data_IF_191740639810
#
_entry.id   IF_191740639810
#
_cell.length_a   1.000
_cell.length_b   1.000
_cell.length_c   1.000
_cell.angle_alpha   90.00
_cell.angle_beta   90.00
_cell.angle_gamma   90.00
#
_symmetry.space_group_name_H-M   'P 1'
#
loop_
_entity.id
_entity.type
_entity.pdbx_description
1 polymer ?
#
# COMPACT_ATOMS: atom_id res chain seq x y z
N UNK A 1 -8.88 -21.83 31.20
CA UNK A 1 -9.37 -20.86 30.09
C UNK A 1 -7.80 -20.31 30.02
N UNK A 2 -6.58 -20.16 30.96
CA UNK A 2 -5.41 -19.05 30.58
C UNK A 2 -4.04 -19.42 29.30
N UNK A 3 -4.59 -20.88 28.96
CA UNK A 3 -3.64 -21.55 28.13
C UNK A 3 -3.61 -20.78 26.77
N UNK A 4 -5.13 -20.26 26.37
CA UNK A 4 -5.39 -19.96 25.22
C UNK A 4 -4.87 -18.83 24.98
N UNK A 5 -5.05 -17.64 26.20
CA UNK A 5 -4.90 -15.94 26.35
C UNK A 5 -2.65 -16.24 25.99
N UNK A 6 -2.19 -17.51 26.85
CA UNK A 6 -1.00 -17.58 26.49
C UNK A 6 -0.55 -18.19 25.25
N UNK A 7 -1.40 -18.63 24.46
CA UNK A 7 -0.95 -18.91 22.92
C UNK A 7 -1.12 -17.38 21.98
N UNK A 8 -2.28 -16.80 22.49
CA UNK A 8 -2.72 -15.80 21.72
C UNK A 8 -1.69 -15.08 21.80
N UNK A 9 -0.95 -14.52 23.53
CA UNK A 9 0.26 -13.66 23.63
C UNK A 9 1.64 -14.08 22.33
N UNK A 10 1.72 -15.35 22.43
CA UNK A 10 2.98 -16.29 21.66
C UNK A 10 2.97 -15.87 20.47
N UNK A 11 1.46 -16.12 19.78
CA UNK A 11 1.11 -16.04 18.09
C UNK A 11 1.57 -14.40 18.08
N UNK A 12 1.20 -13.38 18.69
CA UNK A 12 1.62 -12.18 18.82
C UNK A 12 2.92 -11.55 18.66
N UNK A 13 3.83 -12.41 19.69
CA UNK A 13 4.98 -12.19 19.60
C UNK A 13 6.07 -12.97 18.44
N UNK A 14 5.37 -13.96 17.83
CA UNK A 14 6.36 -14.51 16.85
C UNK A 14 5.88 -14.04 15.49
N UNK A 15 4.38 -13.24 15.35
CA UNK A 15 4.70 -12.56 13.78
C UNK A 15 4.80 -11.41 14.01
N UNK A 16 5.13 -10.61 14.82
CA UNK A 16 6.34 -9.31 15.32
C UNK A 16 7.57 -9.62 14.81
N UNK A 17 7.92 -10.82 15.48
CA UNK A 17 9.38 -11.67 15.14
C UNK A 17 9.63 -11.29 13.76
N UNK A 18 8.93 -12.27 13.17
CA UNK A 18 8.76 -12.10 11.59
C UNK A 18 8.94 -11.31 10.68
N UNK A 19 7.83 -9.95 11.35
CA UNK A 19 7.85 -8.78 10.42
C UNK A 19 9.26 -8.16 10.88
N UNK A 20 9.82 -7.83 11.70
CA UNK A 20 11.26 -7.41 12.73
C UNK A 20 12.21 -8.28 11.22
N UNK A 21 12.39 -9.49 11.06
CA UNK A 21 13.26 -9.92 10.43
C UNK A 21 13.14 -9.72 9.24
N UNK A 22 11.71 -10.06 8.31
CA UNK A 22 11.28 -9.65 7.08
C UNK A 22 12.00 -8.53 6.56
N UNK A 23 11.81 -7.08 7.39
CA UNK A 23 12.31 -5.81 6.89
C UNK A 23 13.75 -5.55 7.39
N UNK A 24 14.48 -6.43 8.04
CA UNK A 24 15.95 -6.34 8.42
C UNK A 24 16.57 -7.17 7.25
N UNK A 25 16.47 -8.10 6.61
CA UNK A 25 16.60 -9.08 5.50
C UNK A 25 16.15 -8.09 4.21
N UNK A 26 15.13 -7.35 4.07
CA UNK A 26 15.09 -6.46 3.03
C UNK A 26 16.06 -5.26 3.39
N UNK A 27 16.12 -4.31 4.42
CA UNK A 27 17.74 -3.65 4.55
C UNK A 27 19.03 -4.10 4.27
N UNK A 28 19.16 -5.66 4.45
CA UNK A 28 20.60 -6.18 3.93
C UNK A 28 20.18 -6.36 2.24
N UNK A 29 19.42 -6.69 1.95
CA UNK A 29 19.12 -6.91 0.26
C UNK A 29 19.05 -5.78 -0.12
N UNK A 30 18.11 -4.39 0.26
CA UNK A 30 18.28 -3.00 -0.26
C UNK A 30 19.67 -2.88 -1.31
N UNK A 31 21.00 -2.83 -1.10
CA UNK A 31 21.91 -2.70 -1.65
C UNK A 31 22.27 -3.47 -3.08
N UNK A 32 21.99 -5.22 -2.53
CA UNK A 32 21.98 -6.00 -3.95
C UNK A 32 21.01 -5.76 -4.87
N UNK A 33 19.59 -5.29 -4.82
CA UNK A 33 18.71 -5.03 -5.61
C UNK A 33 19.11 -3.94 -6.18
N UNK A 34 19.70 -2.65 -5.88
CA UNK A 34 19.66 -1.39 -6.30
C UNK A 34 20.82 -2.03 -7.45
N UNK A 35 21.99 -2.51 -7.46
CA UNK A 35 22.76 -2.99 -8.34
C UNK A 35 22.21 -4.11 -9.80
N UNK A 36 21.25 -4.31 -9.42
CA UNK A 36 20.36 -5.25 -10.74
C UNK A 36 19.75 -4.01 -11.64
N UNK A 37 19.20 -3.14 -10.45
CA UNK A 37 17.84 -2.17 -11.53
C UNK A 37 18.97 -1.27 -12.41
N UNK A 38 20.25 -0.65 -12.15
CA UNK A 38 21.03 -0.07 -12.88
C UNK A 38 21.59 -0.74 -13.88
N UNK A 39 21.67 -1.77 -14.32
CA UNK A 39 21.72 -2.67 -16.02
C UNK A 39 20.44 -2.42 -16.59
N UNK A 40 19.37 -3.00 -16.01
CA UNK A 40 17.92 -2.90 -16.68
C UNK A 40 17.45 -1.48 -17.00
N UNK A 41 17.96 -0.36 -16.55
CA UNK A 41 17.56 0.95 -17.33
C UNK A 41 18.26 1.44 -18.61
N UNK A 42 19.06 0.72 -18.87
CA UNK A 42 19.92 1.36 -19.95
C UNK A 42 19.34 1.13 -21.21
N UNK A 43 18.56 -0.26 -21.32
CA UNK A 43 17.98 -1.10 -22.68
C UNK A 43 16.51 -0.54 -23.14
N UNK A 44 16.09 -0.07 -21.96
CA UNK A 44 14.36 0.51 -22.24
C UNK A 44 14.04 1.72 -23.02
N UNK A 45 15.18 2.45 -23.22
CA UNK A 45 15.08 3.48 -23.55
C UNK A 45 15.38 3.42 -25.65
N UNK A 46 15.29 2.32 -25.90
CA UNK A 46 15.14 2.62 -27.85
C UNK A 46 14.28 1.34 -27.96
N UNK A 47 13.38 0.78 -27.21
CA UNK A 47 12.24 -0.05 -27.42
C UNK A 47 10.76 0.20 -27.66
N UNK A 48 10.50 1.64 -27.74
CA UNK A 48 9.49 2.53 -27.61
C UNK A 48 8.95 3.51 -28.97
N UNK A 49 9.04 2.60 -30.07
CA UNK A 49 8.98 3.32 -31.42
C UNK A 49 8.59 1.60 -32.23
N UNK A 50 8.68 1.18 -31.72
CA UNK A 50 8.16 -0.69 -32.52
C UNK A 50 8.08 -1.65 -31.79
N UNK A 51 6.54 -1.68 -31.53
CA UNK A 51 5.72 -3.19 -31.18
C UNK A 51 4.40 -3.03 -30.50
N UNK A 52 3.74 -2.91 -31.67
CA UNK A 52 2.25 -3.00 -31.88
C UNK A 52 1.85 -4.49 -32.20
N UNK A 53 2.60 -5.46 -32.59
CA UNK A 53 2.23 -6.57 -33.08
C UNK A 53 2.30 -8.01 -32.74
N UNK A 54 3.64 -8.06 -31.33
CA UNK A 54 4.08 -9.63 -31.10
C UNK A 54 3.08 -9.66 -29.95
N UNK A 55 2.11 -9.75 -29.40
CA UNK A 55 1.59 -10.47 -28.22
C UNK A 55 1.32 -11.84 -28.19
N UNK A 56 2.45 -13.23 -28.16
CA UNK A 56 2.33 -14.09 -27.37
C UNK A 56 2.71 -14.25 -25.89
N UNK A 57 4.04 -13.84 -25.70
CA UNK A 57 4.77 -13.90 -24.33
C UNK A 57 4.41 -13.71 -23.32
N UNK A 58 3.72 -12.53 -23.00
CA UNK A 58 3.11 -12.15 -21.58
C UNK A 58 2.00 -13.21 -21.09
N UNK A 59 1.27 -13.63 -22.19
CA UNK A 59 -0.17 -14.46 -21.70
C UNK A 59 0.59 -16.02 -21.29
N UNK A 60 1.22 -16.75 -21.65
CA UNK A 60 2.41 -17.67 -21.35
C UNK A 60 2.69 -17.56 -20.11
N UNK A 61 2.87 -16.55 -19.30
CA UNK A 61 3.88 -16.07 -18.21
C UNK A 61 2.77 -16.11 -16.93
N UNK A 62 1.69 -15.65 -17.65
CA UNK A 62 0.77 -14.71 -16.45
C UNK A 62 -0.13 -16.15 -16.50
N UNK A 63 -0.68 -17.33 -17.41
CA UNK A 63 -1.15 -18.37 -17.06
C UNK A 63 -0.35 -19.37 -16.05
N UNK A 64 1.00 -19.46 -16.19
CA UNK A 64 2.54 -20.09 -15.83
C UNK A 64 1.89 -19.98 -14.15
N UNK A 65 2.06 -18.51 -13.81
CA UNK A 65 1.63 -17.62 -12.64
C UNK A 65 0.37 -18.33 -11.93
N UNK A 66 -0.38 -18.22 -12.47
CA UNK A 66 -1.83 -18.45 -12.02
C UNK A 66 -1.87 -20.13 -11.76
N UNK A 67 -1.24 -20.91 -12.67
CA UNK A 67 -0.52 -22.26 -11.93
C UNK A 67 -0.50 -22.85 -10.65
N UNK A 68 0.54 -21.94 -10.63
CA UNK A 68 1.42 -21.89 -9.01
C UNK A 68 0.30 -21.67 -7.86
N UNK A 69 -0.31 -20.50 -8.37
CA UNK A 69 -0.81 -19.74 -7.24
C UNK A 69 -2.42 -20.71 -7.13
N UNK A 70 -2.72 -21.68 -8.04
CA UNK A 70 -3.71 -22.54 -7.89
C UNK A 70 -3.68 -23.91 -7.26
N UNK A 71 -1.82 -23.93 -6.96
CA UNK A 71 -1.30 -25.48 -6.48
C UNK A 71 -0.86 -24.85 -5.61
N UNK A 72 -0.64 -23.81 -4.86
CA UNK A 72 -0.65 -22.93 -3.49
C UNK A 72 -2.45 -23.04 -2.78
N UNK A 73 -3.48 -23.47 -3.33
CA UNK A 73 -4.42 -22.82 -2.92
C UNK A 73 -5.47 -22.13 -3.46
N UNK A 74 -4.78 -20.85 -4.25
CA UNK A 74 -5.33 -20.31 -4.85
C UNK A 74 -6.94 -20.42 -5.70
N UNK A 75 -7.82 -19.63 -5.70
CA UNK A 75 -9.10 -20.16 -6.94
C UNK A 75 -9.26 -19.14 -8.32
N UNK A 76 -8.55 -19.06 -8.83
CA UNK A 76 -8.17 -18.54 -9.96
C UNK A 76 -8.45 -19.09 -11.30
N UNK A 77 -9.57 -18.86 -12.02
CA UNK A 77 -10.14 -19.93 -12.97
C UNK A 77 -9.02 -19.36 -14.34
N UNK A 78 -8.83 -20.05 -15.13
CA UNK A 78 -8.18 -20.18 -16.59
C UNK A 78 -8.89 -21.27 -17.46
N UNK A 79 -8.63 -19.95 -19.03
CA UNK A 79 -9.46 -20.48 -19.87
C UNK A 79 -8.99 -21.61 -20.41
N UNK A 80 -9.40 -22.79 -21.80
CA UNK A 80 -8.57 -23.57 -22.52
C UNK A 80 -7.51 -22.37 -23.46
N UNK A 81 -7.71 -21.28 -23.88
CA UNK A 81 -6.87 -20.36 -24.05
C UNK A 81 -5.21 -19.90 -23.28
N UNK A 82 -5.32 -20.35 -21.80
CA UNK A 82 -4.50 -20.32 -20.42
C UNK A 82 -4.89 -18.61 -20.14
N UNK A 83 -5.92 -17.46 -20.60
CA UNK A 83 -5.60 -16.97 -20.42
C UNK A 83 -6.78 -16.80 -18.60
N UNK A 84 -5.97 -15.80 -17.73
CA UNK A 84 -7.08 -15.54 -16.38
C UNK A 84 -8.52 -14.36 -16.56
N UNK A 85 -9.26 -15.51 -15.99
CA UNK A 85 -10.56 -15.17 -16.13
C UNK A 85 -11.16 -14.70 -14.95
N UNK A 86 -12.06 -13.78 -14.41
CA UNK A 86 -12.79 -13.50 -13.44
C UNK A 86 -14.24 -14.69 -13.59
N UNK A 87 -14.27 -15.17 -12.54
CA UNK A 87 -15.68 -16.05 -12.67
C UNK A 87 -17.12 -14.54 -12.77
N UNK A 88 -16.99 -13.81 -12.14
CA UNK A 88 -17.91 -12.61 -12.27
C UNK A 88 -18.16 -12.04 -13.87
N UNK A 89 -17.20 -12.00 -14.22
CA UNK A 89 -17.01 -11.59 -15.67
C UNK A 89 -17.58 -12.52 -16.70
N UNK A 90 -17.70 -13.85 -16.06
CA UNK A 90 -18.38 -14.89 -16.89
C UNK A 90 -19.59 -15.04 -16.79
N UNK A 91 -20.10 -14.23 -15.76
CA UNK A 91 -21.50 -14.45 -15.42
C UNK A 91 -22.34 -13.39 -15.66
N UNK A 92 -21.30 -12.22 -15.82
CA UNK A 92 -21.79 -10.54 -16.64
C UNK A 92 -22.06 -10.55 -17.92
N UNK A 93 -21.50 -11.46 -18.74
CA UNK A 93 -21.49 -11.35 -20.52
C UNK A 93 -23.03 -12.04 -20.73
N UNK A 94 -24.11 -12.52 -19.23
CA UNK A 94 -25.19 -12.93 -19.82
C UNK A 94 -25.33 -14.65 -20.65
N UNK A 95 -26.15 -15.31 -19.56
CA UNK A 95 -26.19 -16.36 -19.66
C UNK A 95 -26.45 -16.88 -21.41
N UNK A 96 -25.72 -17.48 -22.32
CA UNK A 96 -26.02 -17.55 -23.54
C UNK A 96 -27.45 -18.64 -23.62
N UNK A 97 -28.52 -17.94 -23.10
CA UNK A 97 -29.70 -18.94 -23.87
C UNK A 97 -30.18 -18.40 -25.09
N UNK A 98 -30.02 -19.49 -26.19
CA UNK A 98 -30.72 -19.44 -27.31
C UNK A 98 -31.98 -18.82 -27.39
N UNK A 99 -32.50 -18.13 -28.47
CA UNK A 99 -33.72 -17.45 -28.13
C UNK A 99 -35.09 -17.74 -28.00
N UNK A 100 -34.84 -19.65 -27.68
CA UNK A 100 -36.08 -20.36 -27.16
C UNK A 100 -36.12 -20.33 -25.84
N UNK A 101 -35.32 -19.80 -24.98
CA UNK A 101 -35.19 -19.90 -23.69
C UNK A 101 -35.09 -18.39 -23.10
N UNK A 102 -34.91 -16.80 -23.93
CA UNK A 102 -35.16 -15.95 -23.47
C UNK A 102 -36.68 -15.47 -23.70
N UNK A 103 -37.33 -16.67 -24.28
CA UNK A 103 -39.08 -16.43 -24.20
C UNK A 103 -39.56 -17.49 -22.99
N UNK A 104 -38.54 -18.44 -22.49
CA UNK A 104 -38.98 -18.66 -21.05
C UNK A 104 -38.38 -17.94 -19.80
N UNK A 105 -37.07 -17.26 -19.99
CA UNK A 105 -36.77 -15.74 -19.05
C UNK A 105 -37.63 -14.68 -19.11
N UNK A 106 -38.04 -14.52 -20.27
CA UNK A 106 -39.26 -13.54 -20.33
C UNK A 106 -40.78 -13.99 -19.89
N UNK A 107 -41.18 -14.86 -19.95
CA UNK A 107 -42.16 -15.70 -19.37
C UNK A 107 -41.35 -15.38 -17.76
N UNK A 108 -41.44 -15.97 -16.84
CA UNK A 108 -40.85 -16.00 -15.20
C UNK A 108 -40.73 -15.05 -14.88
N UNK A 109 -40.05 -13.78 -15.58
CA UNK A 109 -39.23 -12.72 -15.46
C UNK A 109 -41.25 -11.54 -15.66
N UNK A 110 -41.58 -12.18 -16.35
CA UNK A 110 -42.98 -11.47 -16.34
C UNK A 110 -43.96 -11.89 -15.14
N UNK A 111 -43.98 -13.18 -14.72
CA UNK A 111 -44.75 -14.06 -13.32
C UNK A 111 -44.92 -12.38 -12.40
N UNK A 112 -45.99 -11.73 -11.92
CA UNK A 112 -45.93 -11.26 -10.54
C UNK A 112 -45.12 -12.14 -9.78
N UNK A 113 -44.11 -11.68 -9.48
CA UNK A 113 -44.24 -11.79 -7.96
C UNK A 113 -45.08 -11.84 -6.96
N UNK A 114 -45.64 -12.53 -6.27
CA UNK A 114 -46.98 -12.28 -4.73
C UNK A 114 -45.69 -12.20 -4.02
N UNK A 115 -45.77 -10.41 -4.06
CA UNK A 115 -45.26 -9.84 -2.95
C UNK A 115 -45.82 -9.90 -1.61
N UNK A 116 -46.22 -10.57 -0.78
CA UNK A 116 -47.11 -11.24 0.27
C UNK A 116 -46.45 -10.07 1.06
N UNK A 117 -46.30 -8.72 0.90
CA UNK A 117 -45.80 -7.31 2.03
C UNK A 117 -46.24 -6.28 1.26
N UNK A 118 -47.86 -6.37 1.02
CA UNK A 118 -48.63 -5.39 0.98
C UNK A 118 -49.44 -5.05 2.40
N UNK A 119 -48.64 -5.13 3.79
CA UNK A 119 -48.77 -4.31 4.99
C UNK A 119 -48.31 -3.63 5.62
N UNK A 120 -48.06 -2.51 4.92
CA UNK A 120 -47.90 -1.05 6.06
C UNK A 120 -46.96 -0.04 5.42
N UNK A 121 -46.85 0.31 4.33
CA UNK A 121 -46.38 1.26 4.05
C UNK A 121 -47.28 2.81 4.49
N UNK A 122 -47.45 2.59 6.07
CA UNK A 122 -48.52 3.78 6.42
C UNK A 122 -47.19 5.12 6.33
N UNK A 123 -47.80 5.62 5.72
CA UNK A 123 -47.34 7.33 5.74
C UNK A 123 -47.62 7.60 7.55
N UNK A 124 -46.84 7.12 8.07
CA UNK A 124 -46.29 7.52 9.67
C UNK A 124 -45.40 8.63 9.71
N UNK A 125 -46.52 9.87 9.83
CA UNK A 125 -45.86 10.68 10.63
C UNK A 125 -44.39 11.10 11.13
N UNK A 126 -43.73 11.52 9.67
CA UNK A 126 -42.34 12.06 10.32
C UNK A 126 -42.49 13.01 10.96
N UNK A 127 -41.85 13.19 12.33
CA UNK A 127 -41.71 14.03 12.99
C UNK A 127 -40.66 14.94 12.77
N UNK A 128 -40.18 16.04 13.11
CA UNK A 128 -39.56 16.61 12.82
C UNK A 128 -37.63 16.30 13.02
N UNK A 129 -37.69 15.21 12.78
CA UNK A 129 -36.45 14.47 12.52
C UNK A 129 -36.49 12.95 11.56
N UNK A 130 -37.17 13.59 10.15
CA UNK A 130 -37.40 12.69 9.37
C UNK A 130 -36.02 12.74 9.03
N UNK A 131 -36.42 10.93 7.30
CA UNK A 131 -35.37 11.24 6.35
C UNK A 131 -34.74 12.20 6.23
N UNK A 132 -34.10 13.59 6.53
CA UNK A 132 -33.19 14.45 6.27
C UNK A 132 -32.16 14.49 7.33
N UNK A 133 -32.78 14.18 8.87
CA UNK A 133 -32.04 14.34 9.73
C UNK A 133 -31.19 13.02 10.21
N UNK A 134 -31.56 12.31 9.30
CA UNK A 134 -31.06 10.87 9.32
C UNK A 134 -29.55 10.81 8.55
N UNK A 135 -30.10 11.51 7.42
CA UNK A 135 -28.68 12.30 6.31
C UNK A 135 -27.59 13.05 6.80
N UNK A 136 -28.33 14.00 7.32
CA UNK A 136 -27.53 14.96 8.08
C UNK A 136 -26.53 14.36 9.42
N UNK A 137 -27.44 13.64 10.22
CA UNK A 137 -26.29 12.60 10.89
C UNK A 137 -25.29 11.76 10.35
N UNK A 138 -25.34 11.20 9.22
CA UNK A 138 -24.89 10.48 8.54
C UNK A 138 -23.44 11.16 7.88
N UNK A 139 -24.01 12.32 7.07
CA UNK A 139 -23.23 13.25 6.66
C UNK A 139 -22.04 13.79 7.67
N UNK A 140 -22.69 13.81 8.94
CA UNK A 140 -21.95 14.93 10.16
C UNK A 140 -20.88 13.74 10.41
N UNK A 141 -20.86 12.33 10.85
CA UNK A 141 -20.00 11.34 11.12
C UNK A 141 -19.32 10.76 9.70
N UNK A 142 -19.53 11.24 8.65
CA UNK A 142 -18.28 10.90 7.86
C UNK A 142 -17.86 12.18 7.76
N UNK A 143 -18.12 13.45 7.93
CA UNK A 143 -17.31 14.43 7.97
C UNK A 143 -16.55 14.70 9.21
N UNK A 144 -16.80 14.54 10.15
CA UNK A 144 -16.02 14.05 11.35
C UNK A 144 -14.96 13.35 11.14
N UNK A 145 -15.61 11.81 10.67
CA UNK A 145 -13.75 11.15 10.20
C UNK A 145 -13.02 11.69 9.26
N UNK A 146 -13.33 12.57 8.22
CA UNK A 146 -12.23 12.71 7.49
C UNK A 146 -12.12 14.36 7.82
N UNK A 147 -12.29 15.09 8.55
CA UNK A 147 -11.77 16.14 9.57
C UNK A 147 -10.52 15.48 10.22
N UNK A 148 -10.78 14.13 11.43
CA UNK A 148 -9.94 13.70 12.17
C UNK A 148 -8.90 13.14 11.20
N UNK A 149 -9.43 12.76 9.89
CA UNK A 149 -7.86 11.73 9.62
C UNK A 149 -6.94 13.30 8.78
N UNK A 150 -7.61 14.17 7.88
CA UNK A 150 -6.78 15.39 7.58
C UNK A 150 -6.21 16.07 8.67
N UNK A 151 -6.18 16.20 10.26
CA UNK A 151 -6.04 16.56 11.00
C UNK A 151 -4.75 16.22 11.48
N UNK A 152 -4.70 14.52 11.64
CA UNK A 152 -4.00 13.52 11.97
C UNK A 152 -2.82 13.70 10.77
N UNK A 153 -3.32 13.46 9.35
CA UNK A 153 -2.33 13.96 8.65
C UNK A 153 -1.11 15.07 8.43
N UNK A 154 -1.60 16.12 8.61
CA UNK A 154 -0.87 17.35 8.97
C UNK A 154 -0.41 17.33 10.64
N UNK A 155 -0.73 16.75 11.49
CA UNK A 155 0.22 16.45 12.65
C UNK A 155 1.43 15.49 12.49
N UNK A 156 0.66 14.43 11.31
CA UNK A 156 1.89 13.75 11.12
C UNK A 156 3.14 14.57 9.80
N UNK A 157 2.68 15.49 9.54
CA UNK A 157 3.47 15.93 8.42
C UNK A 157 4.53 17.36 9.33
N UNK A 158 3.72 18.15 10.57
CA UNK A 158 4.60 18.93 11.36
C UNK A 158 5.52 18.57 11.92
N UNK A 159 4.95 17.29 12.81
CA UNK A 159 5.65 16.58 13.23
C UNK A 159 7.14 15.86 12.33
N UNK A 160 7.06 15.21 11.32
CA UNK A 160 8.04 14.96 10.31
C UNK A 160 8.83 16.46 10.06
N UNK A 161 8.47 17.85 9.94
CA UNK A 161 9.28 19.06 9.58
C UNK A 161 10.17 19.43 10.99
N UNK A 162 9.50 19.33 12.23
CA UNK A 162 10.28 19.49 13.39
C UNK A 162 11.26 18.52 13.53
N UNK A 163 11.23 17.28 13.37
CA UNK A 163 12.24 16.49 13.10
C UNK A 163 13.49 16.80 11.94
N UNK A 164 13.06 16.81 11.07
CA UNK A 164 13.70 17.32 10.12
C UNK A 164 14.71 18.64 10.78
N UNK A 165 13.99 19.61 10.91
CA UNK A 165 14.77 20.82 11.80
C UNK A 165 15.29 20.47 12.80
N UNK A 166 14.74 19.53 13.83
CA UNK A 166 15.57 19.21 14.76
C UNK A 166 16.90 18.60 14.39
N UNK A 167 16.73 17.68 13.51
CA UNK A 167 17.44 16.79 12.91
C UNK A 167 19.15 17.63 11.87
N UNK A 168 18.23 18.84 11.14
CA UNK A 168 19.20 19.76 10.70
C UNK A 168 19.75 20.75 11.67
N UNK A 169 19.41 20.96 12.71
CA UNK A 169 20.23 21.67 13.52
C UNK A 169 20.85 21.48 14.83
N UNK A 170 20.98 20.32 14.71
CA UNK A 170 21.55 19.52 15.94
C UNK A 170 22.79 18.86 14.80
N UNK A 171 22.58 18.78 13.72
CA UNK A 171 23.95 17.99 12.98
C UNK A 171 25.02 19.31 12.67
N UNK A 172 26.37 18.76 12.92
CA UNK A 172 27.24 19.79 12.84
C UNK A 172 27.62 20.53 10.95
N UNK A 173 27.00 21.66 10.71
CA UNK A 173 27.60 22.01 9.39
C UNK A 173 28.98 21.71 8.89
N UNK A 174 29.22 21.66 7.70
CA UNK A 174 30.06 21.25 7.34
C UNK A 174 31.39 22.87 7.54
N UNK A 175 30.87 24.09 7.72
CA UNK A 175 31.77 24.79 7.96
C UNK A 175 32.41 25.10 9.63
N UNK A 176 31.34 24.42 10.36
CA UNK A 176 31.71 24.46 11.75
C UNK A 176 32.97 23.66 11.80
N UNK A 177 32.96 21.92 10.76
CA UNK A 177 33.91 21.12 11.09
C UNK A 177 35.10 21.39 10.49
N UNK A 178 34.93 22.26 9.36
CA UNK A 178 36.03 23.03 9.16
C UNK A 178 36.54 24.27 10.00
N UNK A 179 35.93 25.15 10.81
CA UNK A 179 36.15 25.75 11.91
C UNK A 179 36.97 24.72 13.00
N UNK A 180 36.29 24.02 13.18
CA UNK A 180 36.74 23.02 14.51
C UNK A 180 38.48 22.74 13.84
N UNK A 181 38.27 21.98 12.63
CA UNK A 181 39.44 21.77 12.30
C UNK A 181 40.54 22.65 12.21
N UNK A 182 40.41 23.87 11.54
CA UNK A 182 41.53 25.15 11.46
C UNK A 182 42.39 25.71 12.76
N UNK A 183 41.15 25.54 14.14
CA UNK A 183 41.59 25.88 15.57
C UNK A 183 42.07 24.66 15.85
N UNK A 184 41.96 23.85 15.38
CA UNK A 184 42.90 22.19 16.35
C UNK A 184 44.38 22.47 15.00
N UNK A 185 44.26 22.90 14.30
CA UNK A 185 45.44 22.87 13.58
C UNK A 185 46.99 24.08 13.92
N UNK A 186 45.82 25.09 14.41
CA UNK A 186 46.28 26.38 15.10
C UNK A 186 47.23 25.95 16.01
N UNK A 187 46.45 25.59 17.15
CA UNK A 187 46.28 24.72 18.14
C UNK A 187 47.61 23.99 18.28
N UNK A 188 47.88 23.62 17.40
CA UNK A 188 48.46 22.28 17.26
C UNK A 188 50.12 22.99 16.84
N UNK A 189 49.76 23.91 15.71
CA UNK A 189 51.49 24.37 15.50
C UNK A 189 51.68 25.61 16.67
N UNK A 190 50.71 26.41 17.48
CA UNK A 190 51.57 26.93 18.54
C UNK A 190 52.35 25.73 19.32
N UNK A 191 51.45 24.81 19.64
CA UNK A 191 52.34 24.15 20.70
C UNK A 191 53.78 23.36 20.43
N UNK A 192 54.03 22.88 19.21
CA UNK A 192 54.72 23.02 18.30
C UNK A 192 56.14 23.93 18.64
N UNK A 193 55.93 25.37 18.52
CA UNK A 193 56.55 26.48 18.12
C UNK A 193 57.15 26.31 20.02
N UNK A 194 55.95 26.04 20.80
CA UNK A 194 56.24 26.49 22.36
C UNK A 194 56.99 25.55 22.80
N UNK A 195 56.46 24.28 22.20
CA UNK A 195 58.09 22.95 22.50
C UNK A 195 58.90 23.20 21.78
N UNK A 196 59.41 23.74 20.69
CA UNK A 196 60.55 24.40 20.21
C UNK A 196 61.35 25.58 21.00
N UNK A 197 60.41 26.52 21.34
CA UNK A 197 61.12 27.50 22.15
C UNK A 197 61.52 27.10 23.74
N UNK A 198 61.17 26.27 23.82
CA UNK A 198 61.34 25.79 25.22
C UNK A 198 62.81 24.93 24.95
N UNK A 199 62.71 23.93 24.00
CA UNK A 199 63.97 23.58 24.22
C UNK A 199 65.48 23.88 23.48
N UNK A 200 64.92 25.49 22.94
CA UNK A 200 66.03 26.45 22.57
C UNK A 200 66.38 27.12 23.70
N UNK A 201 66.11 27.44 24.63
CA UNK A 201 66.14 27.79 26.35
C UNK A 201 66.79 27.01 26.64
#
# INVERSE_FOLDING_TARGET
MTAFYKGLLNRGEERHQDMMKAAEEQAKNAPAEREKKEEKGQQQQQQQQQQDEEQPDKEATDANRASEINKKGGKIAINEDGQVVDKRELLRGGLNVGAKKEAQVRREASRPKDDGRDRGSGSGFVGAGGKGAMRERQTRMLEQQLAESLKRSREEEEQEREKIETSAKSRKTEGEISSAKERYLARKREAEEAKKKKTAE
#
